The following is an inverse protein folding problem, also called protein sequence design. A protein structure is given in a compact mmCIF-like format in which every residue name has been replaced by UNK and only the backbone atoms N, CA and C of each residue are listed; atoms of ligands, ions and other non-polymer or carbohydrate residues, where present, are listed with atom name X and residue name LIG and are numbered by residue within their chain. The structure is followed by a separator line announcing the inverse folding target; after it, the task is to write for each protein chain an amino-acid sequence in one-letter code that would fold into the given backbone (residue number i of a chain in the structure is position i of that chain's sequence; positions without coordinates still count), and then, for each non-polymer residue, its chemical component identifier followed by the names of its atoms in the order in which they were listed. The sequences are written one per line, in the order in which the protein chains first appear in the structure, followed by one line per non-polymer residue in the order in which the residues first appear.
data_IF_983001770295
#
_entry.id   IF_983001770295
#
_cell.length_a   1.000
_cell.length_b   1.000
_cell.length_c   1.000
_cell.angle_alpha   90.00
_cell.angle_beta   90.00
_cell.angle_gamma   90.00
#
_symmetry.space_group_name_H-M   'P 1'
#
loop_
_entity.id
_entity.type
_entity.pdbx_description
1 polymer ?
#
# COMPACT_ATOMS: atom_id res chain seq x y z
N UNK A 1 -51.11 -55.92 25.83
CA UNK A 1 -49.33 -55.47 25.52
C UNK A 1 -50.04 -54.44 24.25
N UNK A 2 -50.29 -53.04 24.54
CA UNK A 2 -49.66 -52.51 23.33
C UNK A 2 -49.08 -50.73 24.35
N UNK A 3 -47.52 -50.49 24.12
CA UNK A 3 -47.32 -49.48 24.65
C UNK A 3 -46.99 -48.61 23.58
N UNK A 4 -47.50 -47.29 23.28
CA UNK A 4 -46.98 -46.40 22.38
C UNK A 4 -45.59 -45.73 23.36
N UNK A 5 -45.05 -45.51 22.27
CA UNK A 5 -43.52 -44.47 22.50
C UNK A 5 -44.05 -43.04 21.60
N UNK A 6 -43.78 -42.74 22.40
CA UNK A 6 -44.09 -40.76 21.91
C UNK A 6 -42.38 -40.21 20.82
N UNK A 7 -42.38 -40.15 19.68
CA UNK A 7 -41.38 -40.19 18.86
C UNK A 7 -41.25 -38.72 19.06
N UNK A 8 -40.15 -38.13 20.03
CA UNK A 8 -39.54 -37.08 19.76
C UNK A 8 -38.42 -36.58 18.84
N UNK A 9 -39.10 -35.56 18.03
CA UNK A 9 -39.01 -34.91 17.38
C UNK A 9 -37.67 -33.82 17.36
N UNK A 10 -36.20 -34.40 17.56
CA UNK A 10 -35.56 -33.27 18.58
C UNK A 10 -34.82 -32.47 16.94
N UNK A 11 -35.75 -31.37 16.63
CA UNK A 11 -35.42 -30.33 15.33
C UNK A 11 -33.74 -29.48 15.78
N UNK A 12 -32.76 -30.59 15.15
CA UNK A 12 -31.45 -29.93 15.43
C UNK A 12 -31.29 -28.49 14.86
N UNK A 13 -31.54 -27.66 15.39
CA UNK A 13 -31.24 -26.09 14.70
C UNK A 13 -29.50 -26.12 14.30
N UNK A 14 -29.15 -26.33 12.89
CA UNK A 14 -27.50 -25.99 12.61
C UNK A 14 -27.51 -24.36 12.28
N UNK A 15 -27.05 -24.08 13.50
CA UNK A 15 -26.72 -22.53 13.05
C UNK A 15 -25.18 -22.69 12.17
N UNK A 16 -25.88 -22.25 11.23
CA UNK A 16 -24.56 -21.90 10.10
C UNK A 16 -24.19 -20.49 10.12
N UNK A 17 -23.28 -20.96 10.81
CA UNK A 17 -21.75 -19.88 11.10
C UNK A 17 -21.44 -19.45 10.05
N UNK A 18 -22.13 -18.53 9.15
CA UNK A 18 -21.36 -18.37 7.98
C UNK A 18 -20.26 -17.39 8.41
N UNK A 19 -18.80 -17.36 7.89
CA UNK A 19 -17.95 -16.71 8.05
C UNK A 19 -17.68 -15.76 7.83
N UNK A 20 -18.18 -14.26 8.25
CA UNK A 20 -17.75 -12.92 7.45
C UNK A 20 -16.84 -12.77 7.25
N UNK A 21 -16.68 -13.07 5.49
CA UNK A 21 -15.31 -12.49 4.60
C UNK A 21 -15.51 -11.30 5.29
N UNK A 22 -14.28 -10.15 5.89
CA UNK A 22 -14.16 -9.24 5.63
C UNK A 22 -13.12 -8.57 4.14
N UNK A 23 -14.28 -8.26 3.37
CA UNK A 23 -14.39 -7.43 2.73
C UNK A 23 -13.03 -6.63 2.91
N UNK A 24 -11.66 -7.18 2.40
CA UNK A 24 -10.96 -6.14 2.66
C UNK A 24 -10.80 -4.92 1.35
N UNK A 25 -10.71 -3.75 1.84
CA UNK A 25 -11.08 -2.28 1.11
C UNK A 25 -10.07 -2.59 0.13
N UNK A 26 -10.40 -2.77 -1.59
CA UNK A 26 -9.56 -3.18 -2.29
C UNK A 26 -9.19 -1.64 -2.72
N UNK A 27 -9.54 -0.61 -2.39
CA UNK A 27 -9.52 0.89 -2.80
C UNK A 27 -8.05 1.73 -2.61
N UNK A 28 -7.40 0.91 -1.83
CA UNK A 28 -5.88 1.42 -1.71
C UNK A 28 -4.99 0.52 -2.70
N UNK A 29 -5.50 -0.35 -3.03
CA UNK A 29 -4.46 -1.10 -4.20
C UNK A 29 -4.86 -0.29 -5.60
N UNK A 30 -3.45 -0.28 -6.43
CA UNK A 30 -3.23 0.11 -7.60
C UNK A 30 -2.00 1.00 -7.69
N UNK A 31 -2.17 2.12 -8.56
CA UNK A 31 -1.10 3.67 -8.59
C UNK A 31 -1.71 4.26 -8.41
N UNK A 32 -0.68 5.47 -7.85
CA UNK A 32 -0.95 6.60 -7.08
C UNK A 32 0.47 7.44 -7.21
N UNK A 33 -0.39 8.31 -8.04
CA UNK A 33 0.96 9.73 -8.13
C UNK A 33 0.79 10.52 -6.84
N UNK A 34 1.97 11.22 -6.68
CA UNK A 34 2.73 12.67 -6.02
C UNK A 34 2.54 13.57 -7.00
N UNK A 35 2.61 14.90 -6.82
CA UNK A 35 2.50 16.07 -7.68
C UNK A 35 3.43 17.36 -7.42
N UNK A 36 4.23 18.28 -7.62
CA UNK A 36 4.55 19.37 -7.56
C UNK A 36 3.05 20.05 -6.90
N UNK A 37 3.85 20.95 -5.86
CA UNK A 37 2.34 21.81 -5.33
C UNK A 37 2.19 23.07 -6.02
N UNK A 38 3.32 23.26 -6.62
CA UNK A 38 3.40 24.85 -8.07
C UNK A 38 3.07 24.71 -9.02
N UNK A 39 3.80 23.74 -9.49
CA UNK A 39 3.33 23.49 -11.12
C UNK A 39 2.32 22.28 -11.56
N UNK A 40 2.06 21.47 -10.62
CA UNK A 40 1.34 20.58 -10.70
C UNK A 40 1.43 19.23 -11.32
N UNK A 41 2.59 19.13 -12.27
CA UNK A 41 3.07 18.00 -12.82
C UNK A 41 3.63 16.58 -11.40
N UNK A 42 3.40 15.55 -12.50
CA UNK A 42 3.93 14.04 -11.48
C UNK A 42 5.42 14.55 -10.58
N UNK A 43 5.46 14.18 -9.47
CA UNK A 43 6.79 13.91 -9.05
C UNK A 43 7.47 12.49 -9.01
N UNK A 44 6.32 11.38 -8.40
CA UNK A 44 6.47 10.25 -8.33
C UNK A 44 5.07 9.08 -8.76
N UNK A 45 5.53 8.13 -8.86
CA UNK A 45 4.34 7.23 -9.16
C UNK A 45 4.44 5.94 -8.23
N UNK A 46 3.59 5.50 -6.76
CA UNK A 46 4.20 4.26 -6.25
C UNK A 46 3.08 3.00 -6.83
N UNK A 47 3.04 2.38 -6.93
CA UNK A 47 2.38 1.13 -6.45
C UNK A 47 2.37 0.39 -5.06
N UNK A 48 0.76 0.42 -5.61
CA UNK A 48 0.54 -0.34 -3.50
C UNK A 48 0.22 -1.47 -3.96
N UNK A 49 0.11 -2.40 -3.49
CA UNK A 49 -0.32 -4.03 -3.33
C UNK A 49 -0.03 -4.63 -2.36
N UNK A 50 -0.38 -5.95 -1.93
CA UNK A 50 -0.67 -7.11 -1.47
C UNK A 50 0.27 -7.74 -1.59
N UNK A 51 0.62 -8.25 -0.60
CA UNK A 51 2.14 -9.72 -0.90
C UNK A 51 1.20 -10.19 0.71
N UNK A 52 0.25 -11.70 0.71
CA UNK A 52 -0.30 -12.27 1.86
C UNK A 52 -1.46 -11.34 1.93
N UNK A 53 -1.61 -11.43 3.41
CA UNK A 53 -2.47 -10.15 4.33
C UNK A 53 -1.97 -8.88 4.36
N UNK A 54 -1.16 -8.69 4.17
CA UNK A 54 0.04 -7.14 4.07
C UNK A 54 0.02 -6.36 3.33
N UNK A 55 -0.24 -5.30 3.23
CA UNK A 55 -0.05 -3.97 2.51
C UNK A 55 1.45 -3.69 2.70
N UNK A 56 1.68 -3.14 0.79
CA UNK A 56 3.02 -2.74 0.60
C UNK A 56 3.04 -1.55 -0.20
N UNK A 57 4.35 -0.66 0.10
CA UNK A 57 4.05 0.71 -0.94
C UNK A 57 5.92 0.72 -1.80
N UNK A 58 5.60 0.73 -3.47
CA UNK A 58 7.08 0.90 -3.68
C UNK A 58 7.18 2.20 -4.75
N UNK A 59 8.22 3.00 -4.87
CA UNK A 59 7.97 3.99 -6.08
C UNK A 59 7.96 2.76 -7.31
N UNK A 60 7.72 3.34 -8.81
CA UNK A 60 7.59 2.49 -9.80
C UNK A 60 8.52 3.66 -10.68
N UNK A 61 8.58 4.87 -10.47
CA UNK A 61 8.96 5.95 -11.47
C UNK A 61 9.03 7.18 -10.51
N UNK A 62 10.42 7.94 -11.16
CA UNK A 62 10.49 9.21 -10.25
C UNK A 62 10.89 10.11 -10.89
N UNK A 63 10.64 11.41 -11.08
CA UNK A 63 10.46 12.71 -11.45
C UNK A 63 11.50 13.61 -10.96
N UNK A 64 11.93 14.54 -11.19
CA UNK A 64 12.76 15.94 -10.76
C UNK A 64 11.77 16.28 -10.62
N UNK A 65 11.80 17.02 -8.84
CA UNK A 65 10.83 17.62 -8.13
C UNK A 65 10.90 19.29 -8.90
N UNK A 66 11.77 19.71 -9.22
CA UNK A 66 12.02 21.21 -9.99
C UNK A 66 11.38 21.38 -11.92
N UNK A 67 11.60 20.15 -12.58
CA UNK A 67 11.70 20.69 -13.56
C UNK A 67 11.16 19.64 -14.29
N UNK A 68 10.15 18.66 -13.63
CA UNK A 68 9.24 17.31 -14.03
C UNK A 68 9.95 16.02 -15.30
N UNK A 69 11.38 16.35 -15.01
CA UNK A 69 11.94 15.51 -16.16
C UNK A 69 11.59 13.98 -15.63
N UNK A 70 11.92 12.79 -16.80
CA UNK A 70 11.96 11.41 -16.12
C UNK A 70 13.57 11.04 -15.24
N UNK A 71 13.61 10.61 -14.08
CA UNK A 71 14.93 10.39 -13.26
C UNK A 71 15.52 9.39 -13.62
N UNK A 72 14.36 8.16 -13.16
CA UNK A 72 14.61 6.72 -13.31
C UNK A 72 12.97 5.96 -12.60
N UNK A 73 12.80 4.55 -13.44
CA UNK A 73 12.02 3.71 -13.38
C UNK A 73 12.86 2.41 -12.69
N UNK A 74 11.62 1.48 -11.91
CA UNK A 74 12.21 0.71 -11.08
C UNK A 74 12.78 -1.13 -11.89
N UNK A 75 12.66 -0.46 -13.60
CA UNK A 75 13.75 -1.51 -14.16
C UNK A 75 14.99 -0.69 -14.38
N UNK A 76 15.10 0.40 -14.34
CA UNK A 76 16.60 1.10 -14.10
C UNK A 76 16.61 2.31 -12.99
N UNK A 77 16.92 1.96 -11.71
CA UNK A 77 17.00 2.26 -10.84
C UNK A 77 18.43 3.06 -10.59
N UNK A 78 18.07 4.17 -10.34
CA UNK A 78 19.57 4.83 -10.19
C UNK A 78 20.08 5.90 -8.56
N UNK A 79 18.68 5.96 -7.92
CA UNK A 79 19.01 7.15 -7.01
C UNK A 79 18.99 5.87 -5.89
N UNK A 80 20.18 6.36 -4.69
CA UNK A 80 19.79 5.57 -3.85
C UNK A 80 19.73 6.36 -2.45
N UNK A 81 18.95 5.09 -1.31
CA UNK A 81 19.02 5.85 -0.10
C UNK A 81 20.13 5.87 0.36
N UNK A 82 20.92 7.66 0.63
CA UNK A 82 22.35 7.71 1.44
C UNK A 82 22.42 7.47 2.80
N UNK A 83 21.32 7.73 3.40
CA UNK A 83 20.84 7.65 4.87
C UNK A 83 20.78 6.00 5.66
N UNK A 84 20.69 5.08 4.77
CA UNK A 84 20.51 3.76 4.96
C UNK A 84 22.06 2.90 4.85
N UNK A 85 22.46 2.22 6.05
CA UNK A 85 23.92 1.87 5.58
C UNK A 85 23.66 0.70 4.44
N UNK A 86 23.03 0.16 4.15
CA UNK A 86 23.02 -1.03 2.66
C UNK A 86 22.93 0.26 1.55
N UNK A 87 22.36 1.15 1.63
CA UNK A 87 22.12 2.36 0.68
C UNK A 87 21.45 1.76 -0.78
N UNK A 88 20.28 1.49 -0.33
CA UNK A 88 19.96 0.89 -1.29
C UNK A 88 19.08 1.37 -2.65
N UNK A 89 18.97 1.05 -4.27
CA UNK A 89 18.34 2.00 -4.50
C UNK A 89 16.74 2.47 -4.51
N UNK A 90 16.56 3.56 -4.48
CA UNK A 90 14.86 4.03 -3.77
C UNK A 90 14.14 2.92 -4.74
N UNK A 91 13.51 3.24 -5.99
CA UNK A 91 12.83 2.17 -6.65
C UNK A 91 12.85 0.73 -6.51
N UNK A 92 14.19 -0.05 -6.05
CA UNK A 92 14.00 -1.20 -5.63
C UNK A 92 13.72 -1.71 -4.00
N UNK A 93 13.16 -0.74 -3.38
CA UNK A 93 12.77 -1.41 -2.21
C UNK A 93 11.31 -0.79 -1.68
N UNK A 94 10.64 -1.20 -1.29
CA UNK A 94 9.25 -0.57 -0.07
C UNK A 94 9.62 0.24 0.77
N UNK A 95 8.83 1.47 0.03
CA UNK A 95 8.55 2.84 0.87
C UNK A 95 7.92 2.48 2.57
N UNK A 96 6.82 2.14 2.08
CA UNK A 96 5.70 1.39 2.81
C UNK A 96 5.69 -0.07 3.37
N UNK A 97 4.95 -0.36 4.33
CA UNK A 97 5.11 -1.94 4.37
C UNK A 97 4.77 -2.77 5.40
N UNK A 98 4.09 -4.10 5.31
CA UNK A 98 3.48 -4.55 7.08
C UNK A 98 2.36 -3.96 7.45
N UNK A 99 1.41 -3.64 6.96
CA UNK A 99 0.39 -2.74 7.35
C UNK A 99 -0.85 -4.03 6.77
N UNK A 100 -1.74 -3.84 8.34
CA UNK A 100 -2.75 -5.31 7.76
C UNK A 100 -4.04 -3.96 7.97
N UNK A 101 -5.31 -4.88 7.42
CA UNK A 101 -6.47 -4.49 7.30
C UNK A 101 -7.03 -3.91 8.29
N UNK A 102 -7.78 -3.20 9.27
CA UNK A 102 -8.42 -2.53 10.13
C UNK A 102 -9.46 -1.56 9.81
N UNK A 103 -10.64 -2.05 9.83
CA UNK A 103 -11.76 -1.56 9.74
C UNK A 103 -11.77 0.03 8.66
N UNK A 104 -11.81 -0.85 7.38
CA UNK A 104 -11.26 0.22 6.63
C UNK A 104 -10.07 0.92 6.29
N UNK A 105 -8.85 0.75 7.15
CA UNK A 105 -8.15 1.12 6.87
C UNK A 105 -6.93 -0.01 6.98
N UNK A 106 -5.50 0.67 6.97
CA UNK A 106 -4.40 -0.37 6.86
C UNK A 106 -3.48 0.48 7.69
N UNK A 107 -2.68 -0.52 8.80
CA UNK A 107 -2.31 0.31 10.13
C UNK A 107 -1.24 -1.10 10.45
N UNK A 108 -0.62 -0.22 11.36
CA UNK A 108 0.37 -1.14 12.04
C UNK A 108 1.61 -1.65 11.22
N UNK A 109 1.77 -0.49 9.88
CA UNK A 109 3.10 -0.99 9.78
C UNK A 109 4.36 -0.12 9.35
N UNK A 110 4.91 0.14 8.72
CA UNK A 110 5.80 1.46 8.86
C UNK A 110 6.09 2.14 7.63
N UNK A 111 6.84 3.20 7.55
CA UNK A 111 7.65 3.91 6.23
C UNK A 111 8.58 4.52 6.31
N UNK A 112 9.50 4.55 5.26
CA UNK A 112 10.76 5.41 5.56
C UNK A 112 10.59 6.32 4.63
N UNK A 113 11.27 7.60 5.26
CA UNK A 113 11.53 8.99 4.87
C UNK A 113 13.02 8.65 4.07
N UNK A 114 12.98 8.74 2.77
CA UNK A 114 14.18 8.05 1.89
C UNK A 114 15.61 9.25 1.88
N UNK A 115 14.83 10.67 2.48
CA UNK A 115 15.71 11.94 2.37
C UNK A 115 16.39 12.03 3.99
N UNK A 116 15.99 11.76 5.00
CA UNK A 116 16.04 11.33 6.41
C UNK A 116 16.96 9.94 6.68
N UNK A 117 16.43 9.04 5.98
CA UNK A 117 16.28 7.85 6.51
C UNK A 117 15.88 7.46 7.66
N UNK A 118 14.78 8.15 8.45
CA UNK A 118 13.99 7.80 9.37
C UNK A 118 12.88 6.66 8.90
N UNK A 119 12.60 6.14 10.00
CA UNK A 119 11.20 4.93 9.76
C UNK A 119 10.01 5.57 10.44
N UNK A 120 9.07 5.77 9.94
CA UNK A 120 7.78 6.07 11.05
C UNK A 120 6.82 4.66 11.04
N UNK A 121 6.04 5.01 12.36
CA UNK A 121 4.76 4.03 12.32
C UNK A 121 3.89 4.51 11.12
N UNK A 122 2.69 3.48 10.40
CA UNK A 122 2.15 4.22 9.46
C UNK A 122 0.73 3.67 9.49
N UNK A 123 0.16 3.98 8.49
CA UNK A 123 -1.32 3.75 8.41
C UNK A 123 -1.51 4.19 6.78
N UNK A 124 -2.27 3.57 6.13
CA UNK A 124 -2.63 4.40 5.07
C UNK A 124 -3.64 3.85 4.65
N UNK A 125 -4.93 4.74 4.06
CA UNK A 125 -6.41 4.55 3.73
C UNK A 125 -6.66 5.34 2.13
N UNK A 126 -7.88 5.36 1.80
CA UNK A 126 -8.36 6.24 0.76
C UNK A 126 -9.45 7.10 1.24
N UNK A 127 -9.36 8.27 1.07
CA UNK A 127 -10.59 9.38 1.36
C UNK A 127 -10.65 10.73 0.54
N UNK A 128 -12.07 10.23 -0.28
CA UNK A 128 -12.37 11.13 -1.09
C UNK A 128 -11.63 11.11 -2.74
N UNK A 129 -11.32 9.50 -2.30
CA UNK A 129 -10.56 9.34 -4.21
C UNK A 129 -9.02 9.41 -3.99
N UNK A 130 -8.72 9.83 -2.85
CA UNK A 130 -7.59 10.01 -2.61
C UNK A 130 -6.22 9.04 -1.76
N UNK A 131 -5.77 8.48 -2.18
CA UNK A 131 -4.35 7.76 -1.35
C UNK A 131 -4.01 8.87 0.18
N UNK A 132 -4.15 8.32 1.08
CA UNK A 132 -3.54 8.90 2.03
C UNK A 132 -2.84 8.07 2.96
N UNK A 133 -1.23 8.09 2.73
CA UNK A 133 -0.75 7.52 3.89
C UNK A 133 0.09 8.72 4.66
N UNK A 134 -0.01 8.51 6.53
CA UNK A 134 0.57 9.14 7.47
C UNK A 134 1.26 8.50 7.76
N UNK A 135 2.44 8.93 8.17
CA UNK A 135 3.43 8.96 9.39
C UNK A 135 3.42 9.06 10.53
N UNK A 136 3.47 8.55 11.51
CA UNK A 136 3.24 8.95 13.11
C UNK A 136 4.60 8.49 14.17
N UNK A 137 4.66 9.56 15.28
CA UNK A 137 5.51 9.53 16.09
C UNK A 137 4.38 9.30 17.32
N UNK A 138 4.45 8.55 17.98
CA UNK A 138 2.86 8.19 19.05
C UNK A 138 2.01 8.85 18.34
N UNK A 139 1.16 9.77 19.13
CA UNK A 139 -0.07 10.71 18.93
C UNK A 139 0.18 11.28 17.72
N UNK A 140 0.99 12.12 17.27
CA UNK A 140 1.45 12.72 16.08
C UNK A 140 1.32 12.06 14.84
N UNK A 141 1.11 12.73 13.67
CA UNK A 141 1.24 12.39 12.34
C UNK A 141 1.10 13.32 11.70
N UNK A 142 2.14 12.96 10.23
CA UNK A 142 1.72 13.97 8.91
C UNK A 142 0.93 12.87 8.02
N UNK A 143 -0.12 13.51 6.89
CA UNK A 143 -0.49 13.05 5.98
C UNK A 143 0.77 12.99 4.81
N UNK A 144 1.10 12.28 4.30
CA UNK A 144 1.45 12.48 2.30
C UNK A 144 -0.12 12.47 2.00
N UNK A 145 -0.56 13.24 0.64
CA UNK A 145 -1.54 12.77 0.15
C UNK A 145 -1.03 12.35 -1.59
N UNK A 146 -1.83 11.25 -2.04
CA UNK A 146 -1.57 10.66 -3.54
C UNK A 146 -2.81 11.08 -4.16
N UNK A 147 -2.61 11.01 -5.48
CA UNK A 147 -4.12 11.24 -6.42
C UNK A 147 -3.69 9.89 -7.36
N UNK A 148 -4.79 9.44 -7.98
CA UNK A 148 -5.33 8.37 -9.24
C UNK A 148 -4.17 9.30 -10.15
N UNK A 149 -3.76 7.68 -10.55
CA UNK A 149 -3.01 7.66 -11.63
C UNK A 149 -3.70 8.20 -13.07
N UNK A 150 -3.31 8.21 -14.30
CA UNK A 150 -3.60 8.36 -15.88
C UNK A 150 -2.82 7.96 -16.44
N UNK A 151 -2.39 7.12 -18.01
CA UNK A 151 -1.82 6.81 -18.82
C UNK A 151 -0.77 8.02 -18.89
N UNK A 152 -1.16 9.21 -18.41
CA UNK A 152 0.27 10.11 -19.62
C UNK A 152 0.98 10.48 -18.21
N UNK A 153 1.00 9.57 -16.82
CA UNK A 153 1.70 9.57 -15.86
C UNK A 153 2.77 8.91 -15.58
N UNK A 154 2.64 8.33 -16.60
CA UNK A 154 3.79 7.20 -16.91
C UNK A 154 4.65 7.75 -18.10
N UNK A 155 6.25 6.86 -18.08
CA UNK A 155 6.85 7.76 -18.82
C UNK A 155 6.71 6.46 -20.40
N UNK A 156 6.76 7.21 -21.57
CA UNK A 156 6.46 6.34 -22.80
C UNK A 156 7.64 4.89 -22.85
N UNK A 157 6.86 3.86 -23.36
CA UNK A 157 6.92 2.62 -23.07
C UNK A 157 7.17 2.30 -22.25
N UNK A 158 6.81 2.70 -20.82
CA UNK A 158 6.72 1.82 -19.88
C UNK A 158 5.71 0.95 -19.50
N UNK A 159 5.68 -0.28 -19.14
CA UNK A 159 5.32 -1.38 -18.63
C UNK A 159 4.89 -1.28 -17.37
N UNK A 160 3.31 -1.45 -16.83
CA UNK A 160 3.60 -1.36 -15.74
C UNK A 160 3.40 -2.60 -14.94
N UNK A 161 4.01 -2.82 -13.62
CA UNK A 161 4.21 -4.33 -12.93
C UNK A 161 2.68 -4.59 -12.66
N UNK A 162 2.23 -5.90 -12.83
CA UNK A 162 1.35 -6.60 -12.31
C UNK A 162 1.41 -6.45 -10.46
N UNK A 163 0.60 -6.12 -10.13
CA UNK A 163 0.45 -5.79 -8.77
C UNK A 163 0.31 -6.93 -8.07
N UNK A 164 0.07 -7.96 -8.39
CA UNK A 164 -0.12 -9.38 -7.92
C UNK A 164 1.31 -9.83 -8.12
N UNK A 165 2.25 -9.72 -8.91
CA UNK A 165 3.49 -10.05 -8.98
C UNK A 165 5.02 -9.42 -8.63
N UNK A 166 4.65 -8.09 -7.84
CA UNK A 166 5.13 -7.71 -6.55
C UNK A 166 5.58 -8.19 -5.43
N UNK A 167 6.61 -8.49 -4.91
CA UNK A 167 7.38 -8.84 -4.20
C UNK A 167 8.16 -8.06 -2.98
N UNK A 168 7.45 -8.54 -1.72
CA UNK A 168 8.23 -7.09 -0.98
C UNK A 168 9.92 -7.30 -0.82
N UNK A 169 10.06 -6.32 -0.44
CA UNK A 169 11.84 -5.69 -0.47
C UNK A 169 12.08 -4.37 0.43
N UNK A 170 11.73 -5.01 1.53
CA UNK A 170 11.56 -4.06 2.71
C UNK A 170 13.35 -3.85 3.33
N UNK A 171 13.48 -2.38 3.34
CA UNK A 171 14.92 -1.73 3.44
C UNK A 171 15.39 -2.16 4.71
N UNK A 172 16.96 -2.76 4.78
CA UNK A 172 17.26 -3.04 6.12
C UNK A 172 18.03 -1.53 6.15
N UNK A 173 17.68 -1.13 7.64
CA UNK A 173 17.67 -0.08 8.61
C UNK A 173 18.53 -0.03 9.38
#
# INVERSE_FOLDING_TARGET
MCRCTPIIVMVAFASLIVPLSATISDDVLGFWKSTDAKQGFTTSVIAVYCYGENLYGRVVVSYDERTGALLETMYHPLQRVEKLTSKPKLLAIDIFWNMKSDNGKWRGGKVLDPRSGHVYASECWVRNGLLVLRGKIGPFGMNSIFYPVVDSDFPTGFVRPELTSLVPSIPQI
#
